data_IF_453229882911
#
_entry.id   IF_453229882911
#
_cell.length_a   1.000
_cell.length_b   1.000
_cell.length_c   1.000
_cell.angle_alpha   90.00
_cell.angle_beta   90.00
_cell.angle_gamma   90.00
#
_symmetry.space_group_name_H-M   'P 1'
#
loop_
_entity.id
_entity.type
_entity.pdbx_description
1 polymer ?
#
# COMPACT_ATOMS: atom_id res chain seq x y z
N UNK A 1 9.54 -2.10 2.44
CA UNK A 1 10.18 -0.48 1.81
C UNK A 1 10.03 0.42 3.23
N UNK A 2 11.19 0.03 4.34
CA UNK A 2 11.42 0.70 4.98
C UNK A 2 11.80 2.11 5.47
N UNK A 3 12.43 2.13 4.55
CA UNK A 3 12.66 3.93 4.42
C UNK A 3 11.80 4.51 4.20
N UNK A 4 10.61 4.09 2.91
CA UNK A 4 9.42 4.57 2.86
C UNK A 4 8.70 4.74 4.21
N UNK A 5 8.33 3.84 4.87
CA UNK A 5 7.81 3.76 6.31
C UNK A 5 8.16 4.63 7.24
N UNK A 6 9.34 5.08 7.22
CA UNK A 6 10.09 5.80 8.38
C UNK A 6 9.89 7.62 7.77
N UNK A 7 10.08 7.65 6.30
CA UNK A 7 9.20 8.98 6.21
C UNK A 7 7.71 8.73 5.93
N UNK A 8 7.62 8.06 6.35
CA UNK A 8 5.96 8.26 6.81
C UNK A 8 5.32 8.60 8.29
N UNK A 9 7.04 8.51 8.69
CA UNK A 9 6.78 9.11 10.49
C UNK A 9 6.62 7.62 11.44
N UNK A 10 6.89 6.75 11.00
CA UNK A 10 7.07 5.50 11.37
C UNK A 10 8.36 5.27 12.21
N UNK A 11 8.78 5.18 13.42
CA UNK A 11 10.32 5.00 14.25
C UNK A 11 10.68 4.05 13.25
N UNK A 12 12.25 3.97 13.27
CA UNK A 12 12.97 2.85 12.17
C UNK A 12 13.27 1.58 12.69
N UNK A 13 12.84 1.51 14.08
CA UNK A 13 12.37 0.24 14.96
C UNK A 13 11.15 -0.36 14.38
N UNK A 14 10.59 0.31 13.87
CA UNK A 14 8.83 -0.35 13.20
C UNK A 14 9.09 -0.47 12.11
N UNK A 15 9.66 0.50 11.63
CA UNK A 15 9.88 0.83 9.94
C UNK A 15 10.08 -0.77 9.49
N UNK A 16 10.84 -2.00 9.66
CA UNK A 16 10.78 -3.20 9.34
C UNK A 16 9.49 -3.81 9.22
N UNK A 17 9.07 -3.93 10.14
CA UNK A 17 7.43 -4.38 9.90
C UNK A 17 6.87 -3.41 9.33
N UNK A 18 6.25 -2.27 9.06
CA UNK A 18 5.57 -1.68 8.71
C UNK A 18 5.77 -1.27 6.91
N UNK A 19 7.13 -1.46 6.95
CA UNK A 19 7.84 -1.65 5.10
C UNK A 19 7.74 -2.95 4.58
N UNK A 20 7.19 -4.27 5.42
CA UNK A 20 6.67 -5.38 4.88
C UNK A 20 5.53 -5.22 4.08
N UNK A 21 4.71 -5.01 5.04
CA UNK A 21 3.53 -4.85 4.93
C UNK A 21 3.13 -4.02 3.83
N UNK A 22 3.78 -2.61 3.37
CA UNK A 22 3.40 -1.50 2.58
C UNK A 22 3.97 -2.96 1.16
N UNK A 23 4.66 -3.84 0.93
CA UNK A 23 5.30 -3.91 0.01
C UNK A 23 4.25 -5.27 -0.44
N UNK A 24 3.77 -6.18 0.38
CA UNK A 24 2.42 -7.24 0.82
C UNK A 24 1.54 -5.75 -0.22
N UNK A 25 1.18 -5.05 0.10
CA UNK A 25 -0.10 -4.36 -0.32
C UNK A 25 0.44 -3.67 -1.75
N UNK A 26 1.58 -3.59 -2.30
CA UNK A 26 2.35 -2.78 -3.50
C UNK A 26 2.02 -4.09 -4.55
N UNK A 27 2.51 -5.19 -4.10
CA UNK A 27 2.76 -6.29 -4.59
C UNK A 27 1.16 -7.12 -5.30
N UNK A 28 1.02 -7.84 -3.64
CA UNK A 28 -0.27 -8.27 -3.65
C UNK A 28 -1.44 -7.63 -3.90
N UNK A 29 -1.96 -6.95 -2.89
CA UNK A 29 -3.20 -6.66 -2.71
C UNK A 29 -3.07 -5.85 -1.10
N UNK A 30 -4.41 -4.85 -0.79
CA UNK A 30 -4.39 -4.07 0.31
C UNK A 30 -5.31 -5.35 1.37
N UNK A 31 -6.42 -6.32 0.76
CA UNK A 31 -6.96 -6.96 1.46
C UNK A 31 -5.78 -8.21 2.71
N UNK A 32 -4.68 -8.45 1.69
CA UNK A 32 -3.83 -9.61 2.33
C UNK A 32 -3.27 -8.43 3.16
N UNK A 33 -2.54 -7.30 3.12
CA UNK A 33 -1.85 -6.13 3.96
C UNK A 33 -2.99 -6.09 5.04
N UNK A 34 -3.68 -5.82 5.16
CA UNK A 34 -5.10 -5.92 6.67
C UNK A 34 -5.13 -7.19 6.99
N UNK A 35 -5.07 -8.11 6.54
CA UNK A 35 -5.13 -9.43 7.35
C UNK A 35 -3.49 -9.99 8.11
N UNK A 36 -2.54 -9.68 7.71
CA UNK A 36 -1.24 -9.21 8.55
C UNK A 36 -1.24 -8.19 9.17
N UNK A 37 -1.56 -6.96 8.77
CA UNK A 37 -1.89 -6.12 10.13
C UNK A 37 -2.69 -6.32 11.21
N UNK A 38 -3.65 -7.19 11.23
CA UNK A 38 -4.82 -8.04 12.25
C UNK A 38 -4.05 -8.77 13.18
N UNK A 39 -3.00 -9.92 12.45
CA UNK A 39 -2.09 -10.83 13.04
C UNK A 39 -0.99 -10.55 13.70
N UNK A 40 -0.65 -9.53 12.97
CA UNK A 40 0.59 -8.52 13.84
C UNK A 40 0.51 -8.50 15.62
N UNK A 41 1.68 -8.93 16.21
CA UNK A 41 1.31 -8.75 17.51
C UNK A 41 1.54 -6.84 18.00
N UNK A 42 0.57 -6.70 19.47
CA UNK A 42 1.01 -5.61 19.62
C UNK A 42 1.77 -4.75 20.06
N UNK A 43 3.31 -5.73 20.02
CA UNK A 43 4.64 -5.87 20.55
C UNK A 43 5.43 -5.03 19.02
N UNK A 44 4.95 -5.09 18.13
CA UNK A 44 5.83 -5.07 17.28
C UNK A 44 5.35 -3.62 16.15
N UNK A 45 4.12 -3.05 16.68
CA UNK A 45 3.62 -1.46 15.99
C UNK A 45 3.67 -0.88 17.20
N UNK A 46 3.84 -0.11 17.63
CA UNK A 46 3.33 1.09 18.13
C UNK A 46 1.67 1.59 17.67
N UNK A 47 0.99 1.76 18.86
CA UNK A 47 -0.65 2.50 18.25
C UNK A 47 -0.55 3.45 17.47
N UNK A 48 0.50 4.72 17.63
CA UNK A 48 0.30 5.83 16.15
C UNK A 48 0.88 4.72 14.67
N UNK A 49 2.24 3.83 14.72
CA UNK A 49 2.41 3.38 13.63
C UNK A 49 1.15 2.64 13.24
N UNK A 50 0.11 1.91 14.10
CA UNK A 50 -0.97 0.85 13.93
C UNK A 50 -1.60 2.07 13.08
N UNK A 51 -1.84 3.08 13.54
CA UNK A 51 -2.91 4.22 13.18
C UNK A 51 -2.40 4.46 11.38
N UNK A 52 -0.80 5.19 11.91
CA UNK A 52 -0.54 5.23 10.06
C UNK A 52 -0.59 4.49 9.06
N UNK A 53 -0.19 3.04 9.82
CA UNK A 53 -0.41 2.03 8.52
C UNK A 53 -1.76 1.86 8.34
N UNK A 54 -2.78 1.71 9.16
CA UNK A 54 -4.04 1.84 8.67
C UNK A 54 -4.43 2.68 7.44
N UNK A 55 -4.19 3.82 7.62
CA UNK A 55 -4.30 5.36 6.60
C UNK A 55 -3.28 4.68 5.21
N UNK A 56 -2.73 4.46 5.82
CA UNK A 56 -1.13 3.58 3.94
C UNK A 56 -1.74 2.63 3.87
N UNK A 57 -2.46 1.37 4.09
CA UNK A 57 -2.81 0.63 3.72
C UNK A 57 -4.19 0.93 3.10
N UNK A 58 -5.40 1.78 3.48
CA UNK A 58 -6.44 1.85 3.35
C UNK A 58 -6.46 2.97 1.97
N UNK A 59 -6.07 1.97 0.84
CA UNK A 59 -5.91 2.81 -0.71
C UNK A 59 -5.65 1.81 -1.63
N UNK A 60 -6.27 1.96 -2.77
CA UNK A 60 -5.98 0.96 -4.15
C UNK A 60 -5.28 1.13 -4.72
N UNK A 61 -3.49 1.57 -4.37
CA UNK A 61 -3.00 1.77 -4.82
C UNK A 61 -1.90 0.45 -5.00
N UNK A 62 -2.41 -0.59 -5.79
CA UNK A 62 -1.74 -1.50 -5.90
C UNK A 62 -1.66 -1.76 -7.68
N UNK A 63 -0.54 -2.87 -7.98
CA UNK A 63 -0.50 -3.11 -9.66
C UNK A 63 -1.89 -3.63 -10.49
N UNK A 64 -2.54 -4.36 -9.41
CA UNK A 64 -4.17 -4.99 -10.07
C UNK A 64 -5.14 -3.68 -10.56
N UNK A 65 -5.15 -2.59 -9.55
CA UNK A 65 -5.91 -1.43 -9.74
C UNK A 65 -5.56 -0.26 -10.51
N UNK A 66 -3.96 -0.13 -11.28
CA UNK A 66 -3.43 -0.03 -11.84
C UNK A 66 -4.06 -0.48 -13.54
N UNK A 67 -4.11 -1.44 -13.60
CA UNK A 67 -5.30 -2.18 -14.78
C UNK A 67 -6.24 -1.70 -15.10
N UNK A 68 -6.89 -1.96 -13.86
CA UNK A 68 -8.02 -1.72 -14.07
C UNK A 68 -8.29 -0.02 -14.15
N UNK A 69 -7.49 0.90 -13.57
CA UNK A 69 -7.71 2.03 -13.89
C UNK A 69 -7.24 2.31 -15.85
N UNK A 70 -6.55 1.96 -15.98
CA UNK A 70 -5.89 1.78 -17.75
C UNK A 70 -7.09 1.35 -18.49
N UNK A 71 -7.81 -0.23 -18.39
CA UNK A 71 -8.75 -0.20 -18.87
C UNK A 71 -10.30 0.04 -18.75
N UNK A 72 -10.58 0.60 -17.47
CA UNK A 72 -11.35 2.02 -17.12
C UNK A 72 -11.14 3.10 -18.15
N UNK A 73 -9.91 4.03 -18.22
CA UNK A 73 -10.31 5.08 -18.63
C UNK A 73 -9.99 5.02 -19.66
N UNK A 74 -9.45 3.96 -20.37
CA UNK A 74 -8.80 3.56 -22.04
C UNK A 74 -10.12 3.27 -22.54
N UNK A 75 -11.24 2.40 -22.01
CA UNK A 75 -12.54 2.71 -22.41
C UNK A 75 -13.39 3.75 -22.51
N UNK A 76 -13.70 4.66 -21.71
CA UNK A 76 -14.27 6.16 -22.07
C UNK A 76 -12.92 7.04 -22.61
N UNK A 77 -12.33 7.22 -22.67
CA UNK A 77 -11.30 7.80 -23.87
C UNK A 77 -10.27 7.24 -24.14
N UNK A 78 -10.73 6.82 -25.21
CA UNK A 78 -9.46 5.95 -25.90
C UNK A 78 -8.68 6.60 -26.78
N UNK A 79 -8.25 7.63 -27.15
CA UNK A 79 -7.05 8.73 -27.39
C UNK A 79 -6.47 9.11 -25.87
N UNK A 80 -6.48 8.68 -24.84
CA UNK A 80 -5.72 8.77 -24.18
C UNK A 80 -4.70 7.23 -23.52
N UNK A 81 -5.07 6.45 -24.27
CA UNK A 81 -4.74 5.02 -23.58
C UNK A 81 -3.26 5.48 -23.47
N UNK A 82 -2.81 5.61 -24.91
CA UNK A 82 -1.14 6.05 -25.09
C UNK A 82 -0.60 6.34 -23.94
N UNK A 83 -1.26 7.17 -22.93
CA UNK A 83 -0.66 7.90 -21.91
C UNK A 83 -0.99 7.53 -20.43
N UNK A 84 -1.84 6.07 -20.15
CA UNK A 84 -2.29 5.69 -19.51
C UNK A 84 -1.13 4.65 -19.16
N UNK A 85 -0.71 4.14 -20.43
CA UNK A 85 0.38 3.07 -20.45
C UNK A 85 1.66 2.91 -19.95
N UNK A 86 2.28 4.39 -19.99
CA UNK A 86 3.54 4.46 -19.53
C UNK A 86 4.18 4.58 -18.11
#
# INVERSE_FOLDING_TARGET
>A
MSPVAWLMGIPWQEAGAAGSLLGIKTILNEFYAFTQLSTLNDTALSVHSRTVMTYALCGFANISSMGIMIGGLGSIVPERETMCSH
#
